data_IF_098642233451
#
_entry.id   IF_098642233451
#
_cell.length_a   1.000
_cell.length_b   1.000
_cell.length_c   1.000
_cell.angle_alpha   90.00
_cell.angle_beta   90.00
_cell.angle_gamma   90.00
#
_symmetry.space_group_name_H-M   'P 1'
#
loop_
_entity.id
_entity.type
_entity.pdbx_description
1 polymer ?
#
# COMPACT_ATOMS: atom_id res chain seq x y z
N UNK A 1 -0.46 7.82 27.69
CA UNK A 1 -0.59 6.98 26.77
C UNK A 1 -2.12 6.21 26.99
N UNK A 2 -2.95 5.68 26.81
CA UNK A 2 -4.07 4.54 26.77
C UNK A 2 -3.49 3.10 26.93
N UNK A 3 -4.35 2.12 27.07
CA UNK A 3 -3.96 0.60 27.35
C UNK A 3 -3.31 0.20 25.71
N UNK A 4 -2.87 -0.51 25.98
CA UNK A 4 -2.34 -1.32 24.27
C UNK A 4 -3.39 -1.84 23.09
N UNK A 5 -3.63 -1.68 22.22
CA UNK A 5 -4.77 -2.26 21.15
C UNK A 5 -4.51 -2.99 20.76
N UNK A 6 -5.37 -3.86 20.25
CA UNK A 6 -5.41 -4.88 19.16
C UNK A 6 -6.38 -4.28 17.73
N UNK A 7 -5.99 -4.92 16.43
CA UNK A 7 -7.39 -4.16 15.66
C UNK A 7 -6.78 -5.15 14.75
N UNK A 8 -8.23 -5.63 14.29
CA UNK A 8 -8.16 -6.84 12.67
C UNK A 8 -9.24 -5.58 12.03
N UNK A 9 -8.30 -5.92 10.86
CA UNK A 9 -8.56 -4.88 9.62
C UNK A 9 -8.81 -5.57 8.38
N UNK A 10 -10.45 -5.54 8.37
CA UNK A 10 -11.03 -6.43 7.15
C UNK A 10 -10.41 -5.75 5.93
N UNK A 11 -10.14 -6.36 4.30
CA UNK A 11 -10.67 -5.65 3.28
C UNK A 11 -11.06 -6.03 2.74
N UNK A 12 -12.09 -5.65 1.88
CA UNK A 12 -13.09 -6.20 1.28
C UNK A 12 -13.05 -5.53 0.21
N UNK A 13 -13.50 -6.18 -1.22
CA UNK A 13 -13.28 -5.61 -2.52
C UNK A 13 -14.45 -4.26 -3.22
N UNK A 14 -15.28 -4.15 -1.68
CA UNK A 14 -16.50 -3.06 -2.29
C UNK A 14 -16.43 -2.04 -1.57
N UNK A 15 -14.91 -1.73 -0.59
CA UNK A 15 -14.92 -0.66 0.20
C UNK A 15 -15.07 -0.56 1.66
N UNK A 16 -16.09 -1.75 2.10
CA UNK A 16 -17.37 -1.22 3.38
C UNK A 16 -16.08 -1.97 4.56
N UNK A 17 -15.38 -0.77 5.06
CA UNK A 17 -14.32 -1.69 5.28
C UNK A 17 -14.95 -2.01 6.87
N UNK A 18 -14.33 -3.41 7.19
CA UNK A 18 -15.10 -3.48 8.98
C UNK A 18 -13.59 -3.61 9.66
N UNK A 19 -13.92 -3.28 10.75
CA UNK A 19 -12.63 -3.88 11.78
C UNK A 19 -13.09 -3.89 12.84
N UNK A 20 -12.77 -4.40 13.99
CA UNK A 20 -12.67 -4.77 15.49
C UNK A 20 -11.61 -4.32 16.25
N UNK A 21 -11.39 -3.87 17.04
CA UNK A 21 -10.81 -3.00 17.98
C UNK A 21 -10.32 -3.86 19.19
N UNK A 22 -10.00 -3.69 20.05
CA UNK A 22 -9.73 -4.47 21.84
C UNK A 22 -9.01 -4.09 22.56
N UNK A 23 -8.25 -3.52 23.64
CA UNK A 23 -7.33 -3.53 24.47
C UNK A 23 -6.75 -5.01 24.88
N UNK A 24 -5.73 -4.85 25.08
CA UNK A 24 -5.20 -6.01 25.87
C UNK A 24 -4.37 -5.10 27.39
N UNK A 25 -4.47 -6.06 28.24
CA UNK A 25 -3.50 -5.79 29.28
C UNK A 25 -2.29 -6.85 30.14
N UNK A 26 -2.70 -8.24 29.72
CA UNK A 26 -2.31 -9.57 29.49
C UNK A 26 -2.01 -10.25 28.70
N UNK A 27 -1.29 -11.07 28.55
CA UNK A 27 -1.24 -11.91 27.44
C UNK A 27 -2.68 -12.88 26.93
N UNK A 28 -3.13 -13.13 28.03
CA UNK A 28 -4.44 -13.59 28.08
C UNK A 28 -5.64 -13.06 26.78
N UNK A 29 -5.58 -11.85 26.96
CA UNK A 29 -6.56 -10.60 26.49
C UNK A 29 -6.25 -10.85 25.10
N UNK A 30 -5.43 -11.47 24.74
CA UNK A 30 -4.97 -11.52 23.20
C UNK A 30 -6.22 -12.79 22.64
N UNK A 31 -6.04 -13.80 23.48
CA UNK A 31 -7.14 -14.93 23.15
C UNK A 31 -8.01 -14.08 22.20
N UNK A 32 -9.01 -12.63 22.79
CA UNK A 32 -10.35 -11.95 22.27
C UNK A 32 -10.00 -11.57 20.87
N UNK A 33 -8.36 -11.12 20.93
CA UNK A 33 -7.92 -11.23 18.95
C UNK A 33 -8.37 -12.08 18.13
N UNK A 34 -7.74 -13.34 18.57
CA UNK A 34 -7.69 -14.44 18.28
C UNK A 34 -9.18 -14.76 17.29
N UNK A 35 -10.22 -14.79 18.67
CA UNK A 35 -11.84 -15.36 18.82
C UNK A 35 -11.99 -14.10 17.18
N UNK A 36 -12.18 -12.14 17.47
CA UNK A 36 -11.96 -11.78 16.74
C UNK A 36 -11.64 -12.15 15.04
N UNK A 37 -10.85 -12.63 15.26
CA UNK A 37 -10.55 -13.35 13.33
C UNK A 37 -11.35 -13.99 12.92
N UNK A 38 -12.99 -14.80 13.31
CA UNK A 38 -14.14 -15.55 12.92
C UNK A 38 -14.79 -14.29 12.65
N UNK A 39 -14.93 -13.40 13.40
CA UNK A 39 -15.95 -12.11 13.38
C UNK A 39 -15.91 -11.33 11.49
N UNK A 40 -17.08 -11.34 11.67
CA UNK A 40 -16.95 -10.00 10.44
C UNK A 40 -16.39 -9.33 10.76
N UNK A 41 -16.49 -8.14 12.26
CA UNK A 41 -16.15 -6.96 12.42
C UNK A 41 -17.09 -6.20 12.03
N UNK A 42 -17.01 -4.46 12.32
CA UNK A 42 -17.87 -3.40 12.77
C UNK A 42 -17.83 -2.62 11.47
N UNK A 43 -18.45 -1.64 10.58
CA UNK A 43 -18.36 -0.97 9.48
C UNK A 43 -18.07 0.73 10.47
N UNK A 44 -17.79 1.74 9.94
CA UNK A 44 -17.92 3.16 10.26
C UNK A 44 -16.60 3.20 11.49
N UNK A 45 -15.80 2.42 11.54
CA UNK A 45 -14.28 2.88 11.79
C UNK A 45 -13.09 3.67 10.95
N UNK A 46 -12.61 4.45 10.89
CA UNK A 46 -11.87 5.11 10.39
C UNK A 46 -10.75 4.33 9.86
N UNK A 47 -10.35 4.90 8.64
CA UNK A 47 -8.82 4.32 8.25
C UNK A 47 -7.94 4.09 9.12
N UNK A 48 -6.62 3.51 9.31
CA UNK A 48 -5.50 3.45 9.90
C UNK A 48 -4.21 4.07 8.81
N UNK A 49 -3.42 5.40 9.42
CA UNK A 49 -2.59 5.70 8.73
C UNK A 49 -1.30 4.85 9.36
N UNK A 50 -0.46 3.68 8.67
CA UNK A 50 0.47 3.06 9.21
C UNK A 50 1.88 3.66 8.59
N UNK A 51 2.99 4.59 9.22
CA UNK A 51 4.05 4.57 8.56
C UNK A 51 5.02 4.09 9.08
N UNK A 52 6.09 3.78 8.72
CA UNK A 52 7.38 2.83 9.19
C UNK A 52 8.32 3.42 9.67
N UNK A 53 8.44 3.60 11.01
CA UNK A 53 9.36 3.92 11.42
C UNK A 53 10.79 3.15 12.08
N UNK A 54 10.64 1.90 11.71
CA UNK A 54 11.29 0.79 12.12
C UNK A 54 12.83 0.82 11.71
N UNK A 55 13.90 1.77 12.90
CA UNK A 55 15.62 2.09 12.69
C UNK A 55 16.41 1.14 12.70
N UNK A 56 16.29 0.38 13.28
CA UNK A 56 16.73 -1.23 13.61
C UNK A 56 16.83 -2.21 12.32
N UNK A 57 15.44 -1.62 11.67
CA UNK A 57 15.44 -2.70 11.03
C UNK A 57 15.90 -2.36 9.45
N UNK A 58 15.77 -0.83 9.49
CA UNK A 58 16.47 -0.33 8.11
C UNK A 58 16.39 1.25 8.44
N UNK A 59 17.47 2.00 8.45
CA UNK A 59 18.20 3.15 9.27
C UNK A 59 17.23 4.39 8.75
N UNK A 60 16.95 3.93 7.46
CA UNK A 60 16.73 5.36 6.41
C UNK A 60 14.66 4.99 6.71
N UNK A 61 14.41 3.99 7.07
CA UNK A 61 12.70 4.18 7.62
C UNK A 61 12.65 4.71 8.98
N UNK A 62 13.36 5.00 9.67
CA UNK A 62 13.51 5.82 10.70
C UNK A 62 13.16 7.00 10.63
N UNK A 63 14.53 7.80 9.64
CA UNK A 63 15.16 8.94 9.53
C UNK A 63 13.76 9.61 8.51
N UNK A 64 13.53 9.26 7.51
CA UNK A 64 12.41 9.63 6.23
C UNK A 64 11.18 9.22 6.78
N UNK A 65 10.83 7.86 7.72
CA UNK A 65 9.27 7.87 8.24
C UNK A 65 8.56 8.75 9.18
N UNK A 66 9.52 9.09 10.56
CA UNK A 66 9.18 9.71 11.59
C UNK A 66 8.90 11.12 11.59
N UNK A 67 10.09 11.81 10.57
CA UNK A 67 8.95 13.30 10.02
C UNK A 67 7.64 13.19 9.14
N UNK A 68 7.85 12.32 8.15
CA UNK A 68 6.48 12.25 7.50
C UNK A 68 5.17 11.97 8.85
N UNK A 69 5.56 10.71 9.43
CA UNK A 69 4.89 10.30 10.47
C UNK A 69 4.03 11.63 11.58
N UNK A 70 4.82 12.57 11.87
CA UNK A 70 4.93 13.66 12.45
C UNK A 70 4.16 14.57 12.19
N UNK A 71 4.16 14.85 10.45
CA UNK A 71 3.61 15.88 10.08
C UNK A 71 2.29 15.58 9.09
N UNK A 72 2.05 14.00 9.35
CA UNK A 72 0.84 13.14 8.76
C UNK A 72 -0.31 13.70 10.57
N UNK A 73 0.40 13.19 11.30
CA UNK A 73 -0.39 13.30 12.81
C UNK A 73 -0.53 14.92 13.03
N UNK A 74 -0.13 16.04 12.87
CA UNK A 74 -0.09 17.17 13.04
C UNK A 74 -1.39 17.54 12.28
N UNK A 75 -2.20 16.83 10.81
CA UNK A 75 -3.08 16.87 10.55
C UNK A 75 -4.56 16.13 11.27
N UNK A 76 -3.86 14.79 11.00
CA UNK A 76 -4.93 13.48 11.30
C UNK A 76 -4.19 12.93 12.12
N UNK A 77 -4.28 13.57 13.57
CA UNK A 77 -3.94 12.91 14.94
C UNK A 77 -4.39 11.64 15.19
N UNK A 78 -5.66 11.05 14.97
CA UNK A 78 -6.54 9.89 15.27
C UNK A 78 -6.53 9.01 14.26
N UNK A 79 -5.21 9.00 13.44
CA UNK A 79 -5.49 8.04 12.37
C UNK A 79 -3.97 7.84 11.86
N UNK A 80 -3.07 8.31 12.59
CA UNK A 80 -1.82 7.89 12.16
C UNK A 80 -0.67 7.17 13.58
N UNK A 81 -0.03 6.09 13.39
CA UNK A 81 0.55 5.50 13.60
C UNK A 81 1.96 5.41 13.28
N UNK A 82 2.37 5.58 14.11
CA UNK A 82 4.48 5.00 13.81
C UNK A 82 3.77 3.27 14.17
N UNK A 83 4.40 2.62 13.01
CA UNK A 83 4.39 1.22 12.85
C UNK A 83 5.88 0.22 12.95
N UNK A 84 6.03 -0.75 13.18
CA UNK A 84 7.32 -1.30 12.56
C UNK A 84 7.01 -1.79 10.94
N UNK A 85 8.60 -2.82 10.56
CA UNK A 85 8.46 -2.99 9.15
C UNK A 85 7.10 -3.14 8.28
N UNK A 86 6.83 -2.74 7.06
CA UNK A 86 5.81 -2.81 6.68
C UNK A 86 5.91 -3.38 5.08
N UNK A 87 7.65 -3.91 5.15
CA UNK A 87 8.12 -4.00 3.53
C UNK A 87 8.36 -2.85 2.88
N UNK A 88 9.56 -2.99 2.25
CA UNK A 88 9.85 -1.95 0.55
C UNK A 88 11.04 -0.76 1.36
N UNK A 89 11.48 -1.18 2.47
CA UNK A 89 12.69 -0.44 3.13
C UNK A 89 13.81 0.66 1.87
N UNK A 90 13.47 0.06 0.84
CA UNK A 90 14.21 0.97 -0.59
C UNK A 90 13.75 1.87 -0.82
N UNK A 91 12.17 2.00 -0.45
CA UNK A 91 11.30 2.91 -0.72
C UNK A 91 10.96 3.91 0.74
N UNK A 92 11.63 3.76 1.59
CA UNK A 92 11.22 4.77 2.66
C UNK A 92 10.94 6.44 2.54
N UNK A 93 10.23 6.99 2.45
CA UNK A 93 9.15 6.61 3.58
C UNK A 93 8.32 5.72 3.26
N UNK A 94 8.26 4.92 4.43
CA UNK A 94 6.47 3.87 3.59
C UNK A 94 5.32 4.17 4.30
N UNK A 95 4.38 4.32 4.05
CA UNK A 95 2.91 4.19 4.50
C UNK A 95 2.32 3.26 3.59
N UNK A 96 1.42 2.63 4.65
CA UNK A 96 0.44 2.05 4.22
C UNK A 96 -1.25 2.21 4.55
N UNK A 97 -2.04 2.39 4.15
CA UNK A 97 -3.18 3.02 4.34
C UNK A 97 -4.27 1.78 4.83
N UNK A 98 -4.92 1.35 5.98
CA UNK A 98 -5.45 -0.05 6.07
C UNK A 98 -7.00 0.38 6.65
N UNK A 99 -8.01 -0.44 6.57
CA UNK A 99 -7.85 -1.67 5.77
C UNK A 99 -7.58 -1.45 3.80
N UNK A 100 -7.89 -0.07 3.48
CA UNK A 100 -7.69 -0.15 2.11
C UNK A 100 -6.73 -1.28 1.43
N UNK A 101 -5.81 -1.51 2.19
CA UNK A 101 -4.37 -2.09 1.58
C UNK A 101 -3.91 -1.48 0.50
N UNK A 102 -3.26 -0.27 0.98
CA UNK A 102 -2.84 0.63 -0.51
C UNK A 102 -1.26 0.99 0.15
N UNK A 103 -0.33 1.05 -0.13
CA UNK A 103 0.88 1.21 -0.29
C UNK A 103 1.88 2.48 -0.68
N UNK A 104 2.05 3.09 -0.10
CA UNK A 104 3.37 4.39 -1.12
C UNK A 104 4.31 4.33 -0.02
N UNK A 105 5.43 4.82 -1.02
CA UNK A 105 6.59 4.59 -0.64
C UNK A 105 7.66 6.32 -1.21
N UNK A 106 8.58 6.31 -1.17
CA UNK A 106 9.22 7.49 -1.76
C UNK A 106 9.11 8.87 -1.00
N UNK A 107 8.17 8.88 0.20
CA UNK A 107 7.42 10.24 0.72
C UNK A 107 8.90 10.90 1.41
N UNK A 108 8.49 12.03 1.04
CA UNK A 108 8.59 13.45 2.57
C UNK A 108 7.61 13.36 3.05
N UNK A 109 8.07 14.63 4.01
CA UNK A 109 6.86 14.76 4.97
C UNK A 109 5.67 15.47 3.84
N UNK A 110 6.37 16.44 3.39
CA UNK A 110 4.84 17.18 2.55
C UNK A 110 4.33 16.70 1.37
N UNK A 111 5.37 15.20 0.42
CA UNK A 111 4.63 14.65 -0.49
C UNK A 111 3.20 13.72 0.58
N UNK A 112 3.93 13.50 1.68
CA UNK A 112 3.29 12.45 2.80
C UNK A 112 1.46 12.92 3.08
N UNK A 113 1.57 14.14 3.50
CA UNK A 113 0.38 14.87 3.48
C UNK A 113 -0.55 14.96 2.36
N UNK A 114 0.52 15.07 1.47
CA UNK A 114 -1.12 15.31 0.36
C UNK A 114 -1.51 14.16 -0.51
N UNK A 115 -0.53 12.92 -0.44
CA UNK A 115 -0.78 11.31 -0.98
C UNK A 115 -1.89 11.02 0.00
N UNK A 116 -1.31 10.94 1.29
CA UNK A 116 -2.76 10.82 2.06
C UNK A 116 -3.79 11.50 2.07
N UNK A 117 -3.97 12.82 2.34
CA UNK A 117 -4.97 13.89 1.60
C UNK A 117 -6.11 13.40 0.61
N UNK A 118 -5.22 12.98 -0.61
CA UNK A 118 -5.75 12.36 -1.91
C UNK A 118 -6.08 10.78 -1.56
N UNK A 119 -5.58 10.09 -1.22
CA UNK A 119 -6.25 8.60 -0.79
C UNK A 119 -7.27 8.72 0.05
N UNK A 120 -7.34 9.49 1.34
CA UNK A 120 -9.13 9.57 2.13
C UNK A 120 -9.62 10.34 1.52
N UNK A 121 -9.70 10.86 0.36
CA UNK A 121 -10.86 11.31 -1.05
C UNK A 121 -10.74 10.54 -1.99
N UNK A 122 -10.35 9.30 -1.99
CA UNK A 122 -10.96 7.92 -2.97
C UNK A 122 -10.54 8.65 -3.80
N UNK A 123 -8.85 9.18 -4.38
CA UNK A 123 -7.89 9.63 -5.25
C UNK A 123 -6.63 8.97 -5.38
N UNK A 124 -6.34 8.12 -5.79
CA UNK A 124 -5.21 7.12 -6.19
C UNK A 124 -4.44 7.70 -7.11
N UNK A 125 -3.20 8.26 -7.05
CA UNK A 125 -2.31 8.61 -8.09
C UNK A 125 -1.19 7.56 -7.98
N UNK A 126 -0.96 7.30 -8.77
CA UNK A 126 0.46 6.38 -9.64
C UNK A 126 1.32 7.11 -8.75
N UNK A 127 1.90 8.23 -8.90
CA UNK A 127 3.03 8.64 -8.14
C UNK A 127 2.83 8.48 -6.55
N UNK A 128 4.42 8.17 -5.88
CA UNK A 128 4.54 7.34 -4.94
C UNK A 128 3.49 6.07 -4.42
N UNK A 129 2.96 5.41 -5.20
CA UNK A 129 2.23 4.55 -5.21
C UNK A 129 3.31 2.84 -5.87
N UNK A 130 3.06 2.17 -4.40
CA UNK A 130 3.89 1.21 -4.05
C UNK A 130 3.50 -0.25 -4.84
N UNK A 131 1.75 -0.29 -4.56
CA UNK A 131 1.25 -1.17 -4.80
C UNK A 131 -0.21 -1.43 -3.77
N UNK A 132 -0.48 -2.63 -3.94
CA UNK A 132 -2.10 -3.08 -3.35
C UNK A 132 -1.92 -4.72 -2.79
N UNK A 133 -1.98 -4.34 -1.10
CA UNK A 133 -1.68 -5.60 -0.39
C UNK A 133 -2.07 -7.16 -1.26
N UNK A 134 -3.12 -6.75 -2.10
CA UNK A 134 -4.30 -7.71 -2.56
C UNK A 134 -3.46 -8.49 -4.11
N UNK A 135 -3.04 -7.43 -4.54
CA UNK A 135 -2.18 -7.37 -5.63
C UNK A 135 -0.82 -8.00 -5.87
N UNK A 136 0.03 -8.82 -6.35
CA UNK A 136 1.06 -9.49 -6.82
C UNK A 136 2.31 -8.39 -7.99
N UNK A 137 3.33 -8.33 -7.89
CA UNK A 137 4.14 -6.98 -8.69
C UNK A 137 3.67 -6.55 -10.13
N UNK A 138 3.56 -8.12 -10.87
CA UNK A 138 3.18 -7.26 -12.31
C UNK A 138 1.70 -6.88 -12.22
N UNK A 139 0.56 -7.21 -11.40
CA UNK A 139 -0.49 -6.29 -10.96
C UNK A 139 -0.50 -5.33 -10.92
N UNK A 140 0.48 -5.40 -9.36
CA UNK A 140 0.55 -3.81 -9.50
C UNK A 140 1.17 -2.88 -10.17
N UNK A 141 2.01 -2.68 -11.18
CA UNK A 141 2.83 -2.24 -12.56
C UNK A 141 1.82 -1.82 -13.24
N UNK A 142 0.97 -2.49 -13.35
CA UNK A 142 -0.32 -2.45 -14.77
C UNK A 142 -1.21 -1.58 -14.18
N UNK A 143 -1.72 -1.61 -12.84
CA UNK A 143 -2.67 -0.59 -11.74
C UNK A 143 -1.93 0.43 -12.12
N UNK A 144 -0.70 0.70 -11.48
CA UNK A 144 -0.09 1.75 -11.70
C UNK A 144 -0.17 2.77 -12.81
N UNK A 145 0.03 1.71 -14.25
CA UNK A 145 0.50 2.52 -15.24
C UNK A 145 -0.68 3.01 -15.83
N UNK A 146 -2.14 2.45 -15.56
CA UNK A 146 -3.42 2.67 -15.82
C UNK A 146 -3.76 4.03 -14.65
N UNK A 147 -3.47 4.20 -13.56
CA UNK A 147 -3.49 5.35 -12.85
C UNK A 147 -2.87 6.48 -13.48
N UNK A 148 -1.42 5.86 -14.04
CA UNK A 148 -0.81 6.88 -14.52
C UNK A 148 -1.03 7.68 -15.76
N UNK A 149 -1.89 6.84 -16.04
CA UNK A 149 -2.91 7.53 -17.68
C UNK A 149 -3.97 8.39 -17.91
N UNK A 150 -4.87 7.36 -16.68
CA UNK A 150 -6.29 7.87 -16.99
C UNK A 150 -6.57 7.97 -15.24
N UNK A 151 -6.22 8.11 -14.07
CA UNK A 151 -6.46 8.53 -13.00
C UNK A 151 -6.00 10.07 -12.70
N UNK A 152 -6.46 10.87 -11.66
CA UNK A 152 -6.48 9.63 -10.48
C UNK A 152 -7.71 8.83 -10.35
N UNK A 153 -8.19 7.64 -9.62
CA UNK A 153 -8.83 7.21 -9.34
C UNK A 153 -9.52 6.22 -7.84
N UNK A 154 -10.51 6.33 -7.37
CA UNK A 154 -10.27 5.32 -6.12
C UNK A 154 -9.95 4.38 -5.89
N UNK A 155 -9.56 3.34 -4.74
CA UNK A 155 -8.72 2.04 -4.71
C UNK A 155 -9.61 1.01 -5.21
N UNK A 156 -10.65 1.18 -5.52
CA UNK A 156 -11.42 -0.01 -6.53
C UNK A 156 -11.82 -0.18 -7.76
N UNK A 157 -11.34 1.68 -8.06
CA UNK A 157 -11.51 1.88 -9.70
C UNK A 157 -11.29 0.71 -11.07
N UNK A 158 -9.98 0.47 -10.38
CA UNK A 158 -9.37 -0.70 -11.39
C UNK A 158 -9.56 -1.85 -10.86
N UNK A 159 -10.23 -3.09 -11.46
CA UNK A 159 -10.11 -4.43 -11.22
C UNK A 159 -9.47 -5.48 -12.13
N UNK A 160 -8.35 -6.43 -11.16
CA UNK A 160 -8.24 -7.16 -12.48
C UNK A 160 -8.70 -8.08 -12.70
N UNK A 161 -9.34 -8.47 -13.89
CA UNK A 161 -9.56 -9.62 -14.23
C UNK A 161 -8.98 -10.95 -15.15
N UNK A 162 -8.02 -10.52 -15.38
CA UNK A 162 -7.26 -11.26 -15.83
C UNK A 162 -5.81 -11.38 -15.57
N UNK A 163 -4.85 -12.58 -16.15
CA UNK A 163 -3.19 -12.36 -15.63
C UNK A 163 -3.06 -13.78 -16.56
N UNK A 164 -2.31 -13.51 -17.95
CA UNK A 164 -1.51 -14.64 -17.61
C UNK A 164 -0.21 -13.95 -17.96
N UNK A 165 1.16 -15.70 -18.20
CA UNK A 165 2.14 -15.12 -18.29
C UNK A 165 2.78 -16.29 -19.52
N UNK A 166 3.68 -15.49 -20.25
CA UNK A 166 4.76 -16.87 -20.50
C UNK A 166 6.10 -15.89 -20.37
N UNK A 167 6.75 -16.82 -19.59
CA UNK A 167 8.51 -16.85 -19.29
C UNK A 167 8.65 -14.80 -18.65
N UNK A 168 9.26 -14.45 -19.10
CA UNK A 168 9.26 -12.81 -18.59
C UNK A 168 8.08 -11.80 -18.91
N UNK A 169 7.57 -12.28 -19.61
CA UNK A 169 5.90 -11.78 -19.95
C UNK A 169 4.96 -11.61 -19.43
N UNK A 170 4.36 -10.82 -19.09
CA UNK A 170 2.88 -10.84 -18.62
C UNK A 170 1.70 -10.11 -19.21
N UNK A 171 0.52 -10.50 -19.30
CA UNK A 171 -0.23 -9.68 -19.78
C UNK A 171 -1.38 -9.99 -18.59
N UNK A 172 -2.01 -8.13 -17.91
CA UNK A 172 -2.77 -8.27 -16.91
C UNK A 172 -4.10 -7.55 -17.67
N UNK A 173 -5.19 -8.03 -17.41
CA UNK A 173 -6.14 -7.81 -17.95
C UNK A 173 -7.12 -6.85 -16.77
N UNK A 174 -7.70 -5.60 -17.02
CA UNK A 174 -8.07 -4.69 -16.00
C UNK A 174 -9.72 -4.32 -16.65
N UNK A 175 -10.77 -4.14 -15.85
CA UNK A 175 -11.59 -2.80 -15.97
C UNK A 175 -11.51 -2.21 -14.87
N UNK A 176 -11.99 -0.81 -15.59
CA UNK A 176 -12.55 0.13 -14.70
C UNK A 176 -12.94 1.63 -15.81
N UNK A 177 -13.03 2.69 -14.87
CA UNK A 177 -13.60 3.84 -15.91
C UNK A 177 -12.30 4.31 -16.49
N UNK A 178 -12.59 5.10 -17.70
CA UNK A 178 -11.70 5.80 -18.76
C UNK A 178 -13.11 6.52 -20.21
N UNK A 179 -13.11 7.40 -19.89
CA UNK A 179 -14.10 8.08 -21.30
C UNK A 179 -13.76 6.94 -22.58
N UNK A 180 -14.70 6.23 -22.40
CA UNK A 180 -14.62 5.29 -24.51
C UNK A 180 -14.03 4.10 -24.11
N UNK A 181 -13.89 3.59 -23.01
CA UNK A 181 -13.05 2.49 -22.39
C UNK A 181 -13.71 1.91 -21.59
N UNK A 182 -13.82 0.29 -21.19
CA UNK A 182 -14.33 -0.08 -19.81
C UNK A 182 -12.71 -1.21 -19.93
N UNK A 183 -12.04 -1.32 -20.58
CA UNK A 183 -11.29 -2.78 -20.26
C UNK A 183 -10.06 -2.25 -20.93
N UNK A 184 -8.56 -3.13 -20.07
CA UNK A 184 -7.72 -2.53 -20.43
C UNK A 184 -6.56 -4.04 -20.01
N UNK A 185 -5.67 -3.87 -22.20
CA UNK A 185 -4.72 -5.53 -21.66
C UNK A 185 -3.09 -4.43 -21.53
N UNK A 186 -2.69 -5.20 -20.87
CA UNK A 186 -1.35 -3.88 -19.77
C UNK A 186 -0.65 -5.26 -20.32
N UNK A 187 0.98 -5.08 -21.43
CA UNK A 187 1.58 -6.04 -21.30
C UNK A 187 3.21 -5.12 -20.39
N UNK A 188 3.66 -6.50 -19.67
CA UNK A 188 4.38 -6.05 -18.96
C UNK A 188 5.75 -7.30 -18.52
N UNK A 189 7.05 -6.01 -18.23
CA UNK A 189 8.49 -7.52 -18.57
C UNK A 189 8.61 -6.99 -17.18
N UNK A 190 8.99 -8.61 -16.86
CA UNK A 190 10.02 -8.68 -15.66
C UNK A 190 11.89 -8.61 -15.55
N UNK A 191 12.33 -7.83 -15.60
CA UNK A 191 13.45 -8.18 -15.68
C UNK A 191 14.25 -7.75 -14.23
N UNK A 192 15.53 -7.90 -14.11
CA UNK A 192 16.35 -7.61 -12.95
C UNK A 192 16.84 -6.14 -13.40
N UNK A 193 16.70 -5.43 -12.40
CA UNK A 193 18.00 -4.44 -12.53
C UNK A 193 19.17 -4.42 -12.17
N UNK A 194 19.82 -3.75 -12.40
CA UNK A 194 21.92 -3.67 -12.08
C UNK A 194 21.65 -3.40 -10.46
N UNK A 195 22.48 -4.28 -10.17
CA UNK A 195 22.85 -4.28 -8.67
C UNK A 195 23.14 -2.71 -8.33
N UNK A 196 22.67 -2.52 -7.28
CA UNK A 196 23.21 -1.06 -6.39
C UNK A 196 22.67 -1.41 -5.06
N UNK A 197 22.50 -0.44 -3.87
CA UNK A 197 22.34 -0.49 -2.75
C UNK A 197 20.46 -0.06 -2.42
N UNK A 198 20.28 -1.25 -2.33
CA UNK A 198 18.62 -1.19 -2.15
C UNK A 198 18.20 -0.66 -0.56
N UNK A 199 19.36 -0.84 0.02
CA UNK A 199 18.47 -0.06 1.83
C UNK A 199 19.61 0.20 2.64
N UNK A 200 19.41 1.09 3.28
CA UNK A 200 20.42 1.44 4.38
C UNK A 200 21.24 0.48 5.09
N UNK A 201 20.74 -0.43 5.67
CA UNK A 201 21.16 -1.49 6.16
C UNK A 201 21.72 -2.99 5.31
N UNK A 202 21.38 -2.81 4.26
CA UNK A 202 21.94 -3.66 3.47
C UNK A 202 23.36 -4.25 3.37
N UNK A 203 23.61 -5.28 3.30
CA UNK A 203 24.59 -5.82 3.67
C UNK A 203 26.22 -6.06 2.36
N UNK A 204 25.44 -6.11 1.33
CA UNK A 204 25.71 -5.42 0.18
C UNK A 204 24.85 -5.00 -0.75
N UNK A 205 25.39 -4.67 -2.06
CA UNK A 205 24.40 -4.26 -3.39
C UNK A 205 23.84 -5.21 -3.98
N UNK A 206 22.47 -5.09 -4.50
CA UNK A 206 21.71 -6.32 -5.30
C UNK A 206 20.34 -6.32 -5.87
N UNK A 207 20.23 -6.96 -6.66
CA UNK A 207 19.70 -6.56 -7.97
C UNK A 207 17.57 -6.71 -7.72
N UNK A 208 17.32 -5.64 -7.72
CA UNK A 208 15.64 -5.41 -7.59
C UNK A 208 14.78 -6.06 -8.87
N UNK A 209 13.82 -6.68 -8.98
CA UNK A 209 13.35 -7.28 -9.80
C UNK A 209 11.98 -6.58 -10.05
N UNK A 210 12.28 -5.54 -11.45
CA UNK A 210 11.43 -4.59 -12.41
C UNK A 210 10.16 -5.10 -12.70
N UNK A 211 9.21 -4.46 -12.69
CA UNK A 211 8.08 -4.88 -13.62
C UNK A 211 7.52 -4.05 -14.18
N UNK A 212 8.18 -3.78 -15.57
CA UNK A 212 7.84 -2.46 -16.37
C UNK A 212 7.19 -2.80 -17.83
N UNK A 213 6.02 -2.03 -17.69
CA UNK A 213 4.79 -1.83 -18.88
C UNK A 213 5.40 -1.47 -20.01
N UNK A 214 5.33 -2.72 -21.00
CA UNK A 214 5.80 -2.00 -22.24
C UNK A 214 4.24 -1.57 -23.16
N UNK A 215 3.57 -1.86 -22.86
CA UNK A 215 1.70 -1.28 -23.68
C UNK A 215 0.70 -1.63 -22.72
N UNK A 216 -0.20 -0.24 -23.28
CA UNK A 216 -1.26 -0.32 -22.81
C UNK A 216 -2.50 -0.30 -23.89
N UNK A 217 -3.11 -1.23 -24.06
CA UNK A 217 -3.94 -1.54 -24.95
C UNK A 217 -5.04 -1.04 -24.55
N UNK A 218 -6.45 -0.51 -25.16
CA UNK A 218 -7.41 0.46 -24.76
C UNK A 218 -8.66 -0.73 -25.50
N UNK A 219 -9.75 -1.38 -24.74
CA UNK A 219 -11.07 -2.08 -25.37
C UNK A 219 -11.92 -1.68 -25.16
#
# INVERSE_FOLDING_TARGET
AGPPRWAILRYDGTGAHRQQWGTWERDEDLALAAAALGSPGEPGHPPVVLVCAHGRHDTCCALRGRPAARTLAERWPDLVWECTHVGGDRFAANVLVAPDGVYYGGLDAASAVTVVGQHLADRVHAAHLRGYTDLFPAQQAAVAAVLARFGPAGRHAYTVTGTSRAGQHWLIRLTGPAPGATAYDVEVTAHRAPPHQLTCNGPATSAAMVHEVTAIRVG
#
